data_IF_424705937506
#
_entry.id   IF_424705937506
#
_cell.length_a   1.000
_cell.length_b   1.000
_cell.length_c   1.000
_cell.angle_alpha   90.00
_cell.angle_beta   90.00
_cell.angle_gamma   90.00
#
_symmetry.space_group_name_H-M   'P 1'
#
loop_
_entity.id
_entity.type
_entity.pdbx_description
1 polymer ?
#
# COMPACT_ATOMS: atom_id res chain seq x y z
N UNK A 1 -2.45 -25.89 -10.22
CA UNK A 1 -1.50 -25.32 -8.78
C UNK A 1 -0.77 -23.86 -9.25
N UNK A 2 -1.48 -23.12 -8.89
CA UNK A 2 -0.58 -21.80 -9.57
C UNK A 2 0.84 -21.26 -8.00
N UNK A 3 1.42 -21.61 -8.78
CA UNK A 3 2.59 -21.52 -7.68
C UNK A 3 2.62 -19.63 -6.25
N UNK A 4 3.51 -20.02 -5.63
CA UNK A 4 3.03 -18.68 -4.71
C UNK A 4 3.92 -17.53 -5.58
N UNK A 5 3.09 -16.69 -5.98
CA UNK A 5 3.14 -15.40 -6.49
C UNK A 5 4.37 -14.54 -6.01
N UNK A 6 5.97 -14.23 -6.25
CA UNK A 6 6.87 -13.83 -5.61
C UNK A 6 6.69 -12.10 -5.42
N UNK A 7 6.87 -11.79 -4.27
CA UNK A 7 6.41 -10.54 -3.54
C UNK A 7 7.11 -9.27 -4.52
N UNK A 8 6.58 -8.28 -4.67
CA UNK A 8 7.03 -7.40 -5.67
C UNK A 8 7.72 -7.57 -7.14
N UNK A 9 6.56 -9.07 -7.68
CA UNK A 9 6.96 -9.23 -8.95
C UNK A 9 5.77 -8.52 -9.80
N UNK A 10 5.92 -8.62 -11.31
CA UNK A 10 4.60 -7.98 -12.21
C UNK A 10 3.64 -9.26 -12.12
N UNK A 11 3.88 -10.08 -11.94
CA UNK A 11 2.86 -11.19 -11.48
C UNK A 11 1.96 -10.78 -10.49
N UNK A 12 2.86 -10.59 -9.31
CA UNK A 12 1.97 -10.05 -7.85
C UNK A 12 1.16 -8.83 -8.01
N UNK A 13 1.67 -8.11 -8.53
CA UNK A 13 1.63 -6.68 -8.79
C UNK A 13 0.47 -6.76 -9.99
N UNK A 14 0.32 -7.53 -10.55
CA UNK A 14 -0.95 -7.62 -11.75
C UNK A 14 -1.97 -8.19 -11.34
N UNK A 15 -1.92 -9.33 -10.41
CA UNK A 15 -2.77 -10.34 -9.55
C UNK A 15 -3.39 -9.32 -8.76
N UNK A 16 -2.67 -8.68 -7.84
CA UNK A 16 -2.95 -7.76 -7.07
C UNK A 16 -3.83 -6.47 -7.48
N UNK A 17 -3.62 -5.56 -8.21
CA UNK A 17 -4.50 -4.83 -9.56
C UNK A 17 -5.60 -5.15 -10.05
N UNK A 18 -5.29 -6.37 -10.68
CA UNK A 18 -6.74 -7.13 -10.91
C UNK A 18 -7.61 -7.70 -10.45
N UNK A 19 -7.20 -8.00 -8.72
CA UNK A 19 -8.37 -8.82 -7.77
C UNK A 19 -8.92 -7.77 -6.89
N UNK A 20 -7.82 -6.50 -6.67
CA UNK A 20 -8.38 -5.64 -5.56
C UNK A 20 -8.69 -4.00 -5.90
N UNK A 21 -8.89 -2.84 -5.31
CA UNK A 21 -8.95 -1.65 -5.79
C UNK A 21 -7.39 -0.81 -5.52
N UNK A 22 -5.99 -1.61 -5.78
CA UNK A 22 -5.24 -1.38 -6.04
C UNK A 22 -3.90 -2.00 -5.91
N UNK A 23 -3.07 -1.63 -5.88
CA UNK A 23 -1.28 -1.85 -5.54
C UNK A 23 -0.33 -1.77 -4.34
N UNK A 24 -0.07 -1.58 -3.05
CA UNK A 24 1.55 -1.34 -3.04
C UNK A 24 2.22 -2.12 -3.45
N UNK A 25 3.33 -1.14 -3.34
CA UNK A 25 4.65 -1.81 -3.95
C UNK A 25 6.31 -1.19 -3.04
N UNK A 26 7.04 -1.91 -3.18
CA UNK A 26 8.23 -1.39 -2.97
C UNK A 26 9.41 -1.06 -3.66
N UNK A 27 10.10 0.05 -3.32
CA UNK A 27 11.43 0.17 -4.45
C UNK A 27 12.42 0.90 -3.78
N UNK A 28 13.36 0.69 -4.41
CA UNK A 28 14.78 0.32 -4.67
C UNK A 28 15.79 1.73 -5.57
N UNK A 29 16.99 1.75 -5.75
CA UNK A 29 17.88 2.41 -6.81
C UNK A 29 18.45 1.38 -7.42
N UNK A 30 19.16 0.97 -7.86
CA UNK A 30 20.35 0.40 -8.43
C UNK A 30 21.48 1.45 -8.29
N UNK A 31 23.01 1.10 -9.07
CA UNK A 31 24.10 1.56 -8.86
C UNK A 31 24.16 1.99 -9.94
N UNK A 32 23.58 1.95 -11.39
CA UNK A 32 23.50 2.77 -12.59
C UNK A 32 22.11 3.11 -13.06
N UNK A 33 21.17 3.36 -11.65
CA UNK A 33 20.11 4.43 -11.58
C UNK A 33 19.00 4.31 -12.33
N UNK A 34 18.53 2.64 -11.97
CA UNK A 34 17.63 1.85 -12.55
C UNK A 34 16.35 1.64 -11.21
N UNK A 35 15.25 1.86 -11.62
CA UNK A 35 14.06 1.62 -9.69
C UNK A 35 13.73 0.43 -10.32
N UNK A 36 13.79 -0.32 -9.49
CA UNK A 36 13.26 -2.03 -9.38
C UNK A 36 12.48 -1.91 -8.40
N UNK A 37 11.58 -2.66 -8.71
CA UNK A 37 10.67 -3.80 -7.46
C UNK A 37 11.34 -4.49 -6.02
N UNK A 38 11.87 -4.01 -5.06
CA UNK A 38 12.50 -4.98 -4.05
C UNK A 38 12.24 -3.96 -3.21
N UNK A 39 12.04 -4.54 -1.66
CA UNK A 39 11.97 -4.68 -0.60
C UNK A 39 12.98 -4.45 0.22
N UNK A 40 13.57 -5.73 0.40
CA UNK A 40 14.88 -5.58 1.19
C UNK A 40 16.25 -4.50 0.74
N UNK A 41 17.10 -4.16 1.41
CA UNK A 41 18.50 -3.44 1.31
C UNK A 41 19.42 -4.73 0.34
N UNK A 42 19.30 -5.82 1.18
CA UNK A 42 20.07 -6.77 0.08
C UNK A 42 19.50 -7.67 -0.53
N UNK A 43 19.94 -7.89 -2.05
CA UNK A 43 19.45 -8.84 -3.30
C UNK A 43 18.52 -9.59 -2.42
N UNK A 44 17.37 -10.09 -2.64
CA UNK A 44 16.76 -11.34 -1.87
C UNK A 44 17.13 -12.57 -2.96
N UNK A 45 18.50 -12.84 -3.76
CA UNK A 45 18.41 -14.00 -3.90
C UNK A 45 19.18 -15.51 -3.14
N UNK A 46 19.65 -16.08 -3.85
CA UNK A 46 20.12 -17.98 -3.39
C UNK A 46 21.67 -17.37 -1.94
N UNK A 47 21.74 -17.68 -0.68
CA UNK A 47 22.79 -17.19 -0.10
C UNK A 47 24.11 -17.59 -1.20
N UNK A 48 24.18 -19.05 -1.60
CA UNK A 48 25.55 -18.96 -2.63
C UNK A 48 26.12 -18.12 -3.74
N UNK A 49 24.55 -17.73 -4.33
CA UNK A 49 24.87 -16.48 -5.18
C UNK A 49 25.64 -15.53 -5.00
N UNK A 50 25.63 -14.95 -3.49
CA UNK A 50 25.91 -13.53 -2.94
C UNK A 50 27.54 -13.57 -2.43
N UNK A 51 27.73 -14.83 -2.52
CA UNK A 51 29.33 -14.76 -2.31
C UNK A 51 30.55 -13.77 -2.85
N UNK A 52 30.67 -13.17 -2.41
CA UNK A 52 32.02 -12.22 -3.21
C UNK A 52 31.37 -11.62 -3.83
N UNK A 53 29.98 -11.45 -3.72
CA UNK A 53 29.20 -10.09 -4.52
C UNK A 53 29.01 -8.59 -3.72
N UNK A 54 28.53 -7.53 -3.85
CA UNK A 54 28.31 -6.39 -3.08
C UNK A 54 26.90 -7.31 -2.15
N UNK A 55 26.58 -6.26 -1.09
CA UNK A 55 26.12 -6.27 0.10
C UNK A 55 24.71 -6.10 -0.18
N UNK A 56 24.69 -4.84 -0.92
CA UNK A 56 23.15 -3.77 -0.99
C UNK A 56 22.97 -3.63 -2.61
N UNK A 57 21.63 -3.85 -3.01
CA UNK A 57 20.60 -3.18 -4.00
C UNK A 57 21.69 -2.30 -4.53
N UNK A 58 21.86 -1.52 -4.05
CA UNK A 58 22.07 -0.26 -4.60
C UNK A 58 23.59 -0.22 -5.44
N UNK A 59 23.96 -1.49 -4.78
CA UNK A 59 26.04 -1.65 -5.47
C UNK A 59 25.59 -2.65 -6.56
N UNK A 60 24.21 -3.06 -7.08
CA UNK A 60 24.01 -3.72 -8.44
C UNK A 60 23.46 -3.51 -9.20
N UNK A 61 23.99 -3.24 -10.48
CA UNK A 61 23.50 -2.99 -11.98
C UNK A 61 22.22 -3.76 -12.38
N UNK A 62 21.36 -2.92 -12.89
CA UNK A 62 19.91 -3.41 -13.15
C UNK A 62 20.08 -5.06 -14.04
N UNK A 63 21.41 -5.12 -15.09
CA UNK A 63 21.41 -6.19 -15.45
C UNK A 63 22.08 -7.30 -14.66
N UNK A 64 22.68 -6.83 -13.34
CA UNK A 64 23.05 -8.44 -12.73
C UNK A 64 21.70 -8.67 -11.73
N UNK A 65 20.99 -7.75 -11.59
CA UNK A 65 19.96 -7.90 -11.10
C UNK A 65 18.99 -8.95 -11.51
N UNK A 66 18.75 -8.69 -13.00
CA UNK A 66 17.95 -9.01 -14.16
C UNK A 66 18.43 -10.83 -14.51
N UNK A 67 19.84 -10.81 -13.76
CA UNK A 67 19.86 -12.60 -14.12
C UNK A 67 18.95 -13.43 -12.65
N UNK A 68 18.50 -12.59 -11.96
CA UNK A 68 18.06 -13.31 -10.76
C UNK A 68 16.26 -12.81 -11.11
N UNK A 69 15.78 -12.42 -12.10
CA UNK A 69 14.32 -11.78 -12.56
C UNK A 69 14.09 -10.60 -11.50
N UNK A 70 14.90 -10.13 -11.70
CA UNK A 70 14.81 -8.34 -11.08
C UNK A 70 13.80 -7.42 -11.82
N UNK A 71 12.32 -7.18 -11.85
CA UNK A 71 11.97 -6.47 -12.86
C UNK A 71 11.58 -5.15 -12.08
N UNK A 72 11.39 -3.43 -12.95
CA UNK A 72 11.18 -2.45 -13.02
C UNK A 72 10.37 -1.84 -12.85
N UNK A 73 10.56 -0.43 -12.15
CA UNK A 73 9.01 0.69 -12.69
C UNK A 73 8.15 0.44 -13.62
N UNK A 74 9.13 0.61 -14.74
CA UNK A 74 9.09 0.74 -16.45
C UNK A 74 8.57 -0.35 -16.63
N UNK A 75 9.09 -1.77 -16.36
CA UNK A 75 8.23 -2.75 -16.45
C UNK A 75 6.96 -3.20 -15.86
N UNK A 76 6.87 -2.23 -14.92
CA UNK A 76 5.34 -2.08 -14.20
C UNK A 76 4.34 -1.23 -14.98
N UNK A 77 5.08 -0.39 -15.50
CA UNK A 77 4.11 0.46 -16.21
C UNK A 77 3.71 0.72 -17.58
N UNK A 78 4.27 -0.65 -18.18
CA UNK A 78 4.63 -1.14 -19.75
C UNK A 78 3.56 -2.49 -19.53
N UNK A 79 3.37 -2.92 -18.55
CA UNK A 79 1.90 -4.09 -18.17
C UNK A 79 0.77 -3.24 -18.59
N UNK A 80 0.21 -3.24 -19.78
CA UNK A 80 -0.82 -2.44 -19.82
C UNK A 80 -2.24 -2.97 -19.07
N UNK A 81 -2.22 -3.53 -18.59
CA UNK A 81 -3.22 -3.98 -17.21
C UNK A 81 -3.29 -3.26 -16.19
N UNK A 82 -2.26 -2.86 -16.04
CA UNK A 82 -1.80 -1.85 -14.66
C UNK A 82 -1.80 -1.20 -15.08
N UNK A 83 -1.37 -0.11 -15.69
CA UNK A 83 -1.09 1.22 -16.35
C UNK A 83 -2.78 1.40 -16.84
N UNK A 84 -3.49 0.87 -17.44
CA UNK A 84 -4.56 1.29 -17.80
C UNK A 84 -5.53 1.38 -16.42
N UNK A 85 -5.71 0.46 -15.38
CA UNK A 85 -6.35 0.39 -14.49
C UNK A 85 -6.19 1.39 -13.24
N UNK A 86 -4.67 1.94 -13.36
CA UNK A 86 -4.62 2.71 -12.36
C UNK A 86 -4.53 4.36 -12.96
N UNK A 87 -4.20 4.43 -14.54
CA UNK A 87 -4.69 5.32 -14.85
C UNK A 87 -6.38 5.79 -14.98
N UNK A 88 -7.05 5.05 -15.22
CA UNK A 88 -8.48 4.97 -15.78
C UNK A 88 -9.27 4.43 -15.05
N UNK A 89 -9.29 3.56 -14.11
CA UNK A 89 -10.08 3.39 -13.41
C UNK A 89 -10.31 3.43 -11.87
N UNK A 90 -9.87 4.30 -11.25
CA UNK A 90 -9.85 5.09 -9.99
C UNK A 90 -9.00 3.48 -9.14
N UNK A 91 -8.16 2.85 -9.73
CA UNK A 91 -7.51 1.97 -8.41
C UNK A 91 -6.35 2.65 -8.14
N UNK A 92 -5.52 2.32 -7.35
CA UNK A 92 -4.28 3.32 -6.39
C UNK A 92 -3.16 2.56 -6.37
N UNK A 93 -1.96 3.35 -6.79
CA UNK A 93 -0.61 3.10 -6.03
C UNK A 93 -0.57 3.37 -4.98
N UNK A 94 0.50 2.76 -3.94
CA UNK A 94 0.71 3.09 -3.10
C UNK A 94 2.69 2.44 -3.08
N UNK A 95 3.05 3.46 -2.99
CA UNK A 95 4.44 3.92 -3.46
C UNK A 95 5.29 3.68 -2.53
N UNK A 96 6.36 2.70 -1.75
CA UNK A 96 7.34 2.66 -0.48
C UNK A 96 8.47 2.58 -1.39
N UNK A 97 9.13 4.06 -1.22
CA UNK A 97 10.47 3.99 -1.84
C UNK A 97 11.45 3.68 -0.20
N UNK A 98 11.99 3.06 -0.73
CA UNK A 98 13.06 2.50 0.73
C UNK A 98 14.22 2.98 0.89
N UNK A 99 14.70 3.02 1.83
CA UNK A 99 15.62 3.89 2.49
C UNK A 99 16.71 2.92 2.11
N UNK A 100 18.15 3.71 1.20
CA UNK A 100 19.21 2.37 0.99
C UNK A 100 20.54 2.37 2.71
N UNK A 101 20.80 1.28 3.05
CA UNK A 101 21.60 0.73 3.63
C UNK A 101 22.92 2.05 4.46
N UNK A 102 23.17 2.50 5.31
CA UNK A 102 23.85 3.45 5.95
C UNK A 102 25.13 3.08 5.15
N UNK A 103 25.30 1.91 5.17
CA UNK A 103 27.08 1.87 4.55
C UNK A 103 26.83 1.97 3.64
N UNK A 104 26.10 2.33 2.45
CA UNK A 104 25.74 2.48 1.05
C UNK A 104 26.03 4.05 0.84
N UNK A 105 25.96 4.58 2.02
CA UNK A 105 26.28 6.34 1.84
C UNK A 105 27.30 6.47 2.79
N UNK A 106 28.27 6.06 2.64
CA UNK A 106 29.42 5.84 3.26
C UNK A 106 29.26 6.10 4.74
N UNK A 107 28.48 5.13 5.74
CA UNK A 107 28.59 5.51 7.09
C UNK A 107 28.98 4.00 8.00
N UNK A 108 29.65 3.96 9.08
CA UNK A 108 29.70 3.32 9.58
C UNK A 108 29.00 2.49 10.89
N UNK A 109 27.89 3.99 11.35
CA UNK A 109 26.97 3.82 11.87
C UNK A 109 25.82 4.30 12.13
N UNK A 110 24.71 4.22 12.76
CA UNK A 110 23.38 5.02 12.82
C UNK A 110 23.56 6.27 13.92
N UNK A 111 23.38 7.61 12.90
CA UNK A 111 23.12 8.83 13.57
C UNK A 111 22.36 9.59 12.33
N UNK A 112 21.14 10.06 12.27
CA UNK A 112 19.97 10.59 11.92
C UNK A 112 20.78 12.14 11.22
N UNK A 113 21.81 12.38 9.67
CA UNK A 113 22.79 13.11 9.54
C UNK A 113 22.05 13.55 8.56
N UNK A 114 21.04 13.41 7.74
CA UNK A 114 20.58 13.85 6.13
C UNK A 114 21.44 13.19 4.77
N UNK A 115 22.24 12.12 5.01
CA UNK A 115 23.25 11.59 3.94
C UNK A 115 22.13 10.86 3.03
N UNK A 116 21.24 10.10 3.41
CA UNK A 116 20.27 9.31 2.66
C UNK A 116 19.51 10.32 2.09
N UNK A 117 19.26 11.17 2.00
CA UNK A 117 18.18 12.22 1.41
C UNK A 117 18.71 12.21 0.01
N UNK A 118 19.73 12.83 -0.72
CA UNK A 118 19.85 13.10 -2.17
C UNK A 118 19.64 11.47 -2.64
N UNK A 119 20.16 10.25 -1.78
CA UNK A 119 19.70 9.10 -2.54
C UNK A 119 17.93 9.01 -3.15
N UNK A 120 17.47 9.08 -2.13
CA UNK A 120 15.98 9.29 -1.95
C UNK A 120 15.18 10.42 -2.75
N UNK A 121 15.86 11.14 -2.99
CA UNK A 121 14.98 12.36 -3.31
C UNK A 121 15.58 11.79 -5.19
N UNK A 122 16.35 11.76 -5.34
CA UNK A 122 16.79 10.64 -6.71
C UNK A 122 16.00 9.49 -7.36
N UNK A 123 15.64 8.97 -6.51
CA UNK A 123 15.16 7.43 -6.66
C UNK A 123 13.44 8.24 -6.64
N UNK A 124 12.62 9.41 -5.70
CA UNK A 124 11.85 9.89 -6.02
C UNK A 124 12.01 11.00 -7.36
N UNK A 125 12.68 11.29 -7.87
CA UNK A 125 12.32 11.77 -9.02
C UNK A 125 12.08 11.04 -10.28
N UNK A 126 12.94 10.08 -10.33
CA UNK A 126 12.56 9.02 -11.00
C UNK A 126 11.36 8.54 -11.19
N UNK A 127 10.83 7.88 -10.06
CA UNK A 127 9.30 8.16 -9.57
C UNK A 127 8.22 9.05 -10.75
N UNK A 128 8.86 10.00 -10.14
CA UNK A 128 7.98 11.26 -10.41
C UNK A 128 7.77 11.09 -12.12
N UNK A 129 8.76 11.41 -12.62
CA UNK A 129 8.81 11.24 -14.56
C UNK A 129 8.34 9.83 -15.09
N UNK A 130 8.36 9.12 -14.13
CA UNK A 130 7.98 7.39 -15.04
C UNK A 130 6.35 7.59 -14.53
N UNK A 131 5.75 8.40 -13.52
CA UNK A 131 4.22 8.43 -13.58
C UNK A 131 3.57 9.32 -14.41
N UNK A 132 4.49 10.44 -15.05
CA UNK A 132 4.28 11.27 -15.41
C UNK A 132 4.46 10.99 -17.39
N UNK A 133 4.85 10.46 -17.34
CA UNK A 133 5.58 9.90 -18.46
C UNK A 133 4.00 8.73 -18.76
N UNK A 134 3.78 7.77 -18.28
CA UNK A 134 2.42 6.83 -17.88
C UNK A 134 1.25 8.32 -17.81
N UNK A 135 0.99 8.78 -17.44
CA UNK A 135 -0.04 9.82 -17.18
C UNK A 135 -0.74 9.55 -16.21
N UNK A 136 -0.66 9.04 -14.89
CA UNK A 136 -0.85 8.38 -13.72
C UNK A 136 -1.51 9.47 -13.64
N UNK A 137 -2.85 9.69 -12.89
CA UNK A 137 -3.42 10.54 -12.33
C UNK A 137 -2.67 10.87 -11.00
N UNK A 138 -2.44 12.14 -10.38
CA UNK A 138 -1.94 12.41 -8.73
C UNK A 138 -2.82 11.92 -8.04
N UNK A 139 -3.83 11.85 -8.24
CA UNK A 139 -4.82 11.06 -7.05
C UNK A 139 -4.79 9.87 -7.18
N UNK A 140 -4.66 8.88 -7.49
CA UNK A 140 -4.51 7.56 -7.65
C UNK A 140 -2.88 7.14 -7.28
N UNK A 141 -2.31 8.17 -6.62
CA UNK A 141 -0.84 8.00 -6.02
C UNK A 141 -0.61 8.40 -5.09
N UNK A 142 0.09 7.78 -3.96
CA UNK A 142 0.42 8.72 -2.49
C UNK A 142 1.90 7.69 -2.40
N UNK A 143 2.87 8.60 -2.31
CA UNK A 143 4.38 7.83 -2.00
C UNK A 143 4.55 8.09 -0.19
N UNK A 144 5.07 6.84 0.26
CA UNK A 144 5.38 6.73 1.57
C UNK A 144 6.63 6.20 1.89
N UNK A 145 7.03 6.41 3.14
CA UNK A 145 8.62 5.99 3.47
C UNK A 145 8.59 5.92 4.69
N UNK A 146 9.31 5.24 5.40
CA UNK A 146 10.12 4.94 6.79
C UNK A 146 11.26 6.38 7.00
N UNK A 147 10.81 7.64 6.96
CA UNK A 147 11.95 8.96 6.90
C UNK A 147 11.11 9.84 7.65
N UNK A 148 12.17 10.07 8.79
CA UNK A 148 11.45 11.46 9.63
C UNK A 148 11.16 12.63 8.75
N UNK A 149 11.97 12.88 7.33
CA UNK A 149 12.27 14.14 6.60
C UNK A 149 12.05 14.01 5.34
N UNK A 150 10.74 13.52 4.59
CA UNK A 150 10.12 12.99 3.94
C UNK A 150 9.73 14.60 3.55
N UNK A 151 9.42 15.94 4.21
CA UNK A 151 9.24 17.17 3.82
C UNK A 151 10.76 17.43 3.19
N UNK A 152 12.16 16.75 2.97
CA UNK A 152 13.06 17.44 2.71
C UNK A 152 12.85 16.21 1.28
N UNK A 153 13.02 14.98 1.71
CA UNK A 153 13.10 14.27 0.31
C UNK A 153 12.13 14.78 -1.18
N UNK A 154 11.23 15.55 -0.52
CA UNK A 154 10.03 15.65 -1.78
C UNK A 154 9.73 16.74 -2.22
N UNK A 155 10.68 17.78 -1.35
CA UNK A 155 11.18 19.23 -1.71
C UNK A 155 12.10 19.34 -3.18
N UNK A 156 13.20 18.41 -1.96
CA UNK A 156 14.03 18.11 -3.33
C UNK A 156 14.47 17.48 -4.74
N UNK A 157 13.11 16.45 -4.56
CA UNK A 157 12.95 15.53 -5.41
C UNK A 157 12.02 16.28 -6.62
N UNK A 158 11.27 17.65 -6.27
CA UNK A 158 10.22 17.83 -6.88
C UNK A 158 9.66 17.22 -6.86
N UNK A 159 8.83 16.59 -6.01
CA UNK A 159 7.52 15.76 -5.69
C UNK A 159 6.25 16.69 -5.89
N UNK A 160 5.38 16.39 -6.43
CA UNK A 160 4.04 17.64 -6.43
C UNK A 160 3.00 16.28 -5.89
N UNK A 161 3.00 14.90 -5.74
CA UNK A 161 1.79 14.40 -5.47
C UNK A 161 1.53 14.08 -4.23
N UNK A 162 0.75 13.34 -3.73
CA UNK A 162 0.08 13.45 -2.44
C UNK A 162 1.28 12.24 -1.66
N UNK A 163 1.83 12.47 -0.41
CA UNK A 163 2.66 11.61 0.08
C UNK A 163 2.23 11.56 1.27
N UNK A 164 2.86 10.63 1.88
CA UNK A 164 2.75 10.22 4.02
C UNK A 164 4.18 9.67 4.14
N UNK A 165 4.17 9.60 5.94
CA UNK A 165 5.15 9.29 6.74
C UNK A 165 4.76 7.96 6.77
N UNK A 166 5.45 7.11 6.86
CA UNK A 166 5.18 5.93 7.84
C UNK A 166 6.06 6.21 9.21
N UNK A 167 5.60 5.59 10.24
CA UNK A 167 5.37 5.76 11.63
C UNK A 167 5.05 4.21 12.38
N UNK A 168 6.21 3.71 12.99
CA UNK A 168 6.87 4.39 14.04
C UNK A 168 8.04 4.28 12.87
N UNK A 169 9.23 5.43 12.65
CA UNK A 169 10.65 5.09 12.06
C UNK A 169 11.09 3.81 12.68
N UNK A 170 11.19 3.05 11.41
CA UNK A 170 12.46 1.93 11.61
C UNK A 170 13.53 2.13 11.07
N UNK A 171 14.46 2.04 12.19
CA UNK A 171 15.80 1.92 11.18
C UNK A 171 16.14 1.10 10.30
N UNK A 172 16.63 1.27 8.84
CA UNK A 172 17.28 0.80 7.82
C UNK A 172 18.08 -0.38 7.73
N UNK A 173 18.40 -0.71 9.16
CA UNK A 173 20.01 -1.26 9.63
C UNK A 173 18.97 -3.00 10.47
N UNK A 174 19.54 -3.67 10.60
CA UNK A 174 19.17 -4.83 11.94
C UNK A 174 18.58 -5.62 11.74
N UNK A 175 18.42 -6.44 12.67
CA UNK A 175 16.55 -7.43 11.99
C UNK A 175 15.77 -6.87 12.70
N UNK A 176 14.74 -7.62 12.88
CA UNK A 176 13.48 -7.47 13.02
C UNK A 176 13.20 -6.77 14.52
N UNK A 177 13.85 -7.38 15.38
CA UNK A 177 13.92 -7.19 16.79
C UNK A 177 14.27 -6.35 17.02
N UNK A 178 15.42 -5.82 16.53
CA UNK A 178 16.27 -4.11 17.15
C UNK A 178 15.59 -3.32 16.28
N UNK A 179 15.13 -3.21 15.32
CA UNK A 179 13.87 -2.56 14.57
C UNK A 179 13.05 -2.07 15.57
N UNK A 180 12.37 -2.93 15.77
CA UNK A 180 11.18 -2.62 17.04
C UNK A 180 11.62 -2.37 18.13
N UNK A 181 12.69 -2.36 19.04
CA UNK A 181 13.36 -2.01 19.93
C UNK A 181 13.60 -0.17 19.91
N UNK A 182 14.10 0.03 18.51
CA UNK A 182 14.37 1.49 18.43
C UNK A 182 13.29 2.14 18.04
N UNK A 183 12.22 1.54 17.67
CA UNK A 183 10.78 2.04 17.42
C UNK A 183 10.08 1.98 18.55
N UNK A 184 10.01 1.54 19.68
CA UNK A 184 9.31 1.38 20.73
C UNK A 184 8.98 2.54 21.37
N UNK A 185 9.69 3.69 21.38
CA UNK A 185 9.49 4.82 22.09
C UNK A 185 8.54 5.87 21.18
N UNK A 186 9.18 5.58 20.01
CA UNK A 186 8.30 6.52 19.03
C UNK A 186 6.45 5.58 18.76
N UNK A 187 6.33 4.50 19.15
CA UNK A 187 5.24 4.05 19.09
C UNK A 187 4.33 3.95 20.34
N UNK A 188 5.36 4.22 21.73
CA UNK A 188 4.56 4.87 22.79
C UNK A 188 4.09 5.85 22.79
N UNK A 189 5.16 7.13 22.43
CA UNK A 189 4.58 8.20 22.55
C UNK A 189 3.36 8.60 21.24
N UNK A 190 3.23 7.85 20.16
CA UNK A 190 3.03 8.54 19.43
C UNK A 190 1.06 7.44 19.25
N UNK A 191 0.21 7.82 20.08
CA UNK A 191 -1.18 7.51 19.48
C UNK A 191 -2.01 7.56 18.70
N UNK A 192 -2.79 6.86 18.26
CA UNK A 192 -3.69 6.76 17.28
C UNK A 192 -4.31 8.48 16.48
N UNK A 193 -4.89 9.13 17.46
CA UNK A 193 -5.09 10.11 17.40
C UNK A 193 -4.26 11.54 17.16
N UNK A 194 -2.95 11.26 17.67
CA UNK A 194 -1.62 11.87 17.45
C UNK A 194 -1.10 11.86 16.29
N UNK A 195 -0.98 10.39 15.52
CA UNK A 195 -0.90 10.29 14.12
C UNK A 195 -1.69 11.12 13.38
N UNK A 196 -2.79 10.79 13.71
CA UNK A 196 -4.53 11.38 12.54
C UNK A 196 -3.53 12.69 12.09
N UNK A 197 -3.75 13.70 13.71
CA UNK A 197 -3.40 15.22 13.49
C UNK A 197 -1.90 15.50 12.54
N UNK A 198 -1.18 14.73 13.13
CA UNK A 198 0.68 14.71 12.08
C UNK A 198 -0.02 14.39 10.97
N UNK A 199 0.03 13.99 9.99
CA UNK A 199 -0.57 13.82 9.15
C UNK A 199 -1.38 14.56 8.29
N UNK A 200 -2.68 15.00 8.53
CA UNK A 200 -3.04 16.06 8.62
C UNK A 200 -3.02 17.14 8.33
N UNK A 201 -1.58 17.65 9.30
CA UNK A 201 -0.74 18.76 9.34
C UNK A 201 0.41 18.45 8.07
N UNK A 202 0.63 17.51 7.58
CA UNK A 202 1.62 17.21 6.46
C UNK A 202 0.96 17.57 5.30
N UNK A 203 -0.19 17.57 5.33
CA UNK A 203 -1.11 17.44 3.96
C UNK A 203 -1.12 16.29 3.19
N UNK A 204 -1.03 14.77 4.38
CA UNK A 204 -0.59 14.42 3.76
C UNK A 204 -2.67 13.17 3.54
N UNK A 205 -2.90 12.68 2.09
CA UNK A 205 -3.99 12.30 1.84
C UNK A 205 -4.54 11.22 2.55
N UNK A 206 -3.81 10.24 3.61
CA UNK A 206 -4.03 8.98 3.72
C UNK A 206 -3.02 8.65 5.09
N UNK A 207 -3.18 8.35 6.17
CA UNK A 207 -2.62 7.92 7.13
C UNK A 207 -2.13 6.30 6.91
N UNK A 208 -0.67 5.80 6.75
CA UNK A 208 -0.83 4.56 6.73
C UNK A 208 -0.38 3.95 8.49
N UNK A 209 -1.07 2.92 8.41
CA UNK A 209 -0.71 2.85 10.29
C UNK A 209 -0.87 0.92 10.53
N UNK A 210 0.28 0.74 10.99
CA UNK A 210 0.22 -0.48 11.87
C UNK A 210 -0.88 -1.14 12.50
N UNK A 211 -1.16 -2.39 12.27
CA UNK A 211 -2.08 -2.89 12.78
C UNK A 211 -1.93 -3.12 14.56
N UNK A 212 -0.60 -2.93 15.09
CA UNK A 212 -0.64 -3.05 16.32
C UNK A 212 -1.01 -1.74 17.17
N UNK A 213 -1.28 -0.52 16.32
CA UNK A 213 -2.39 0.61 16.90
C UNK A 213 -3.61 0.41 16.90
N UNK A 214 -4.35 -0.87 16.36
CA UNK A 214 -5.87 -1.14 16.71
C UNK A 214 -6.35 -2.50 17.42
N UNK A 215 -5.50 -3.76 17.39
CA UNK A 215 -5.41 -4.74 18.08
C UNK A 215 -4.11 -5.56 18.67
N UNK A 216 -4.02 -6.19 19.42
CA UNK A 216 -3.40 -7.06 19.87
C UNK A 216 -3.03 -6.54 21.19
N UNK A 217 -2.51 -6.61 21.94
CA UNK A 217 -1.74 -6.40 23.29
C UNK A 217 -1.00 -4.83 23.08
N UNK A 218 -0.65 -4.73 21.91
CA UNK A 218 0.76 -3.44 22.01
C UNK A 218 -0.34 -2.21 21.52
N UNK A 219 -1.73 -2.26 21.24
CA UNK A 219 -2.32 -1.33 21.38
C UNK A 219 -2.39 -0.53 22.61
N UNK A 220 -2.27 -1.07 23.61
CA UNK A 220 -2.32 -0.84 24.66
C UNK A 220 -1.32 0.00 25.25
N UNK A 221 -0.33 0.15 24.45
CA UNK A 221 1.20 0.89 24.76
C UNK A 221 1.15 2.13 24.85
N UNK A 222 0.24 3.36 23.32
CA UNK A 222 0.53 4.37 23.28
C UNK A 222 -0.17 5.03 24.48
N UNK A 223 0.27 6.37 24.28
CA UNK A 223 0.29 7.24 25.33
C UNK A 223 -0.80 7.94 24.85
N UNK A 224 -2.77 8.19 25.51
CA UNK A 224 -3.41 8.29 25.13
C UNK A 224 -4.70 7.66 25.13
N UNK A 225 -5.98 8.15 24.52
CA UNK A 225 -7.19 7.00 24.39
C UNK A 225 -7.09 6.33 23.51
N UNK A 226 -7.00 4.85 23.79
CA UNK A 226 -7.57 3.88 23.22
C UNK A 226 -8.30 3.60 22.37
N UNK A 227 -7.78 3.20 20.87
CA UNK A 227 -8.95 2.94 19.80
C UNK A 227 -8.64 1.19 19.61
N UNK A 228 -9.88 1.26 19.07
CA UNK A 228 -10.02 -0.41 18.29
C UNK A 228 -10.77 -0.95 17.51
N UNK A 229 -10.96 -2.16 17.21
CA UNK A 229 -12.04 -2.49 16.12
C UNK A 229 -13.54 -3.09 16.32
N UNK A 230 -13.90 -2.92 17.78
CA UNK A 230 -15.46 -3.14 18.73
C UNK A 230 -15.92 -2.36 19.03
N UNK A 231 -16.84 -2.05 19.35
CA UNK A 231 -17.77 -1.37 20.15
C UNK A 231 -17.58 -0.03 20.61
N UNK A 232 -17.34 0.86 21.65
CA UNK A 232 -17.76 2.14 21.82
C UNK A 232 -15.11 2.35 21.20
N UNK A 233 -14.75 1.28 20.93
CA UNK A 233 -13.23 1.80 20.57
C UNK A 233 -13.76 2.04 19.19
N UNK A 234 -14.13 1.29 18.29
CA UNK A 234 -14.42 1.61 17.01
C UNK A 234 -15.28 2.94 17.01
N UNK A 235 -16.14 3.50 17.68
CA UNK A 235 -17.03 4.63 17.42
C UNK A 235 -15.58 5.97 17.55
N UNK A 236 -15.12 5.63 19.05
CA UNK A 236 -13.70 6.43 18.78
C UNK A 236 -13.05 6.55 18.27
N UNK A 237 -12.53 5.51 17.42
CA UNK A 237 -11.94 5.32 16.17
C UNK A 237 -12.37 6.12 14.98
N UNK A 238 -13.37 6.05 14.37
CA UNK A 238 -14.48 6.84 13.50
C UNK A 238 -14.20 8.03 13.80
N UNK A 239 -14.37 8.39 14.70
CA UNK A 239 -14.60 9.86 15.59
C UNK A 239 -13.65 10.54 15.54
N UNK A 240 -12.33 10.06 15.83
CA UNK A 240 -10.96 10.75 15.84
C UNK A 240 -10.30 10.85 13.92
N UNK A 241 -10.98 9.89 13.33
CA UNK A 241 -11.04 9.86 12.09
C UNK A 241 -11.49 10.94 11.21
N UNK A 242 -13.06 11.42 11.19
CA UNK A 242 -13.76 11.46 10.91
C UNK A 242 -13.85 11.59 9.08
N UNK A 243 -13.66 10.47 8.65
CA UNK A 243 -13.29 10.61 7.33
C UNK A 243 -11.90 10.35 6.49
N UNK A 244 -10.98 10.80 7.40
CA UNK A 244 -9.79 10.67 7.30
C UNK A 244 -9.27 9.42 6.76
N UNK A 245 -8.71 9.42 5.61
CA UNK A 245 -8.13 7.57 5.26
C UNK A 245 -7.11 7.20 6.07
N UNK A 246 -7.17 5.90 6.01
CA UNK A 246 -6.53 5.05 7.18
C UNK A 246 -6.13 3.96 6.42
N UNK A 247 -4.64 4.06 6.16
CA UNK A 247 -4.89 2.34 5.35
C UNK A 247 -3.62 1.22 6.07
N UNK A 248 -4.36 0.33 6.46
CA UNK A 248 -3.53 -0.45 7.55
C UNK A 248 -2.96 -1.39 7.42
N UNK A 249 -1.60 -1.65 7.93
CA UNK A 249 -0.68 -2.89 7.16
C UNK A 249 0.08 -3.57 8.98
N UNK A 250 0.15 -5.17 8.12
CA UNK A 250 -0.21 -5.63 7.60
C UNK A 250 -1.91 -5.79 7.51
N UNK A 251 -2.49 -6.13 6.91
CA UNK A 251 -3.95 -6.40 7.01
C UNK A 251 -4.22 -7.91 6.69
N UNK A 252 -4.12 -9.06 7.37
CA UNK A 252 -4.45 -9.87 7.48
C UNK A 252 -5.92 -11.05 7.32
N UNK A 253 -6.31 -11.55 6.80
CA UNK A 253 -7.10 -12.14 6.01
C UNK A 253 -8.25 -12.11 7.08
N UNK A 254 -8.40 -13.11 8.82
CA UNK A 254 -9.16 -12.58 9.68
C UNK A 254 -9.22 -11.17 10.27
N UNK A 255 -8.59 -10.14 9.78
CA UNK A 255 -8.88 -9.14 10.06
C UNK A 255 -9.69 -8.23 9.05
N UNK A 256 -9.85 -8.68 8.02
CA UNK A 256 -10.47 -7.93 6.75
C UNK A 256 -11.78 -6.90 7.14
N UNK A 257 -12.70 -8.18 7.62
CA UNK A 257 -14.35 -7.63 7.88
C UNK A 257 -14.35 -6.83 8.72
N UNK A 258 -13.27 -6.54 9.84
CA UNK A 258 -13.39 -5.68 11.32
C UNK A 258 -12.70 -4.61 10.83
N UNK A 259 -11.67 -4.51 9.90
CA UNK A 259 -10.89 -3.23 9.24
C UNK A 259 -12.03 -2.38 8.50
N UNK A 260 -12.85 -3.19 7.44
CA UNK A 260 -13.65 -2.47 6.50
C UNK A 260 -15.05 -2.03 7.27
N UNK A 261 -15.53 -2.46 8.41
CA UNK A 261 -16.59 -1.91 9.12
C UNK A 261 -16.03 -0.85 10.24
N UNK A 262 -15.09 -0.48 10.64
CA UNK A 262 -14.44 -0.02 11.12
C UNK A 262 -13.96 1.39 10.11
N UNK A 263 -14.18 1.72 8.64
CA UNK A 263 -13.86 2.76 8.13
C UNK A 263 -12.32 2.28 7.40
N UNK A 264 -11.40 1.32 7.11
CA UNK A 264 -10.33 1.65 7.23
C UNK A 264 -9.88 0.39 5.77
N UNK A 265 -9.19 1.42 5.16
CA UNK A 265 -8.48 0.24 4.15
C UNK A 265 -7.15 -0.34 4.25
N UNK A 266 -7.32 -1.08 3.69
CA UNK A 266 -6.42 -2.78 3.95
C UNK A 266 -4.98 -2.91 2.95
N UNK A 267 -3.82 -2.77 4.07
CA UNK A 267 -2.89 -3.06 2.88
C UNK A 267 -2.36 -4.44 2.93
N UNK A 268 -3.30 -5.01 2.07
CA UNK A 268 -3.82 -7.13 2.44
C UNK A 268 -2.49 -8.10 1.74
N UNK A 269 -1.98 -9.09 2.68
CA UNK A 269 -0.98 -9.64 2.78
C UNK A 269 -1.85 -11.17 2.34
N UNK A 270 -3.18 -11.16 2.10
CA UNK A 270 -4.19 -11.74 1.98
C UNK A 270 -4.81 -11.74 0.51
N UNK A 271 -4.41 -10.68 -0.18
CA UNK A 271 -5.29 -10.76 -2.35
C UNK A 271 -5.31 -11.90 -2.59
N UNK A 272 -4.34 -13.03 -2.82
CA UNK A 272 -4.28 -13.81 -3.29
C UNK A 272 -5.13 -15.44 -2.90
N UNK A 273 -5.51 -15.13 -1.60
CA UNK A 273 -6.02 -16.25 -0.20
C UNK A 273 -7.50 -16.46 -1.15
N UNK A 274 -7.33 -18.11 -1.48
CA UNK A 274 -8.21 -18.48 -1.82
C UNK A 274 -10.32 -18.37 -1.81
N UNK A 275 -9.94 -18.01 -0.18
CA UNK A 275 -10.88 -17.60 0.33
C UNK A 275 -12.03 -16.75 -0.28
N UNK A 276 -13.50 -17.51 -0.97
CA UNK A 276 -14.68 -16.28 -1.24
C UNK A 276 -15.25 -15.97 -0.34
N UNK A 277 -15.01 -15.98 1.49
CA UNK A 277 -15.77 -15.45 2.05
C UNK A 277 -15.20 -14.37 3.38
N UNK A 278 -15.41 -13.88 3.90
CA UNK A 278 -14.77 -13.49 5.35
C UNK A 278 -14.96 -14.01 6.08
N UNK A 279 -14.10 -14.35 7.34
CA UNK A 279 -14.24 -14.72 8.70
C UNK A 279 -15.50 -15.30 9.61
N UNK A 280 -16.21 -13.78 9.17
CA UNK A 280 -17.41 -13.79 9.80
C UNK A 280 -18.59 -14.05 8.77
N UNK A 281 -18.35 -14.82 7.50
CA UNK A 281 -19.60 -15.65 6.63
C UNK A 281 -19.83 -14.49 5.41
N UNK A 282 -19.53 -13.29 5.64
CA UNK A 282 -20.17 -12.54 4.23
C UNK A 282 -18.87 -12.78 3.25
N UNK A 283 -19.43 -12.73 1.81
CA UNK A 283 -18.83 -12.76 0.89
C UNK A 283 -17.41 -11.35 0.73
N UNK A 284 -16.55 -12.08 0.13
CA UNK A 284 -14.82 -11.85 0.41
C UNK A 284 -15.07 -10.55 -1.25
N UNK A 285 -15.64 -9.94 -1.69
CA UNK A 285 -15.34 -9.06 -2.74
C UNK A 285 -14.53 -8.20 -2.42
N UNK A 286 -13.53 -8.12 -3.22
CA UNK A 286 -12.41 -7.52 -2.95
C UNK A 286 -11.68 -5.77 -3.74
N UNK A 287 -12.68 -5.85 -4.54
CA UNK A 287 -12.95 -4.41 -5.18
C UNK A 287 -14.19 -3.90 -4.70
N UNK A 288 -13.56 -3.58 -3.36
CA UNK A 288 -15.33 -3.02 -3.20
C UNK A 288 -15.38 -2.08 -2.95
N UNK A 289 -13.75 -0.56 -3.53
CA UNK A 289 -14.51 0.76 -3.71
C UNK A 289 -14.27 0.81 -5.59
N UNK A 290 -14.07 -0.23 -6.13
CA UNK A 290 -13.62 0.25 -7.80
C UNK A 290 -14.59 -0.76 -8.60
N UNK A 291 -15.37 -1.18 -7.96
CA UNK A 291 -16.66 -2.05 -8.20
C UNK A 291 -17.45 -1.93 -7.13
N UNK A 292 -18.16 -1.35 -6.79
CA UNK A 292 -19.01 -0.99 -5.45
C UNK A 292 -20.12 -2.01 -5.40
N UNK A 293 -20.28 -2.21 -4.86
CA UNK A 293 -22.20 -3.15 -4.12
C UNK A 293 -22.98 -1.78 -3.78
N UNK A 294 -24.00 -2.21 -3.62
CA UNK A 294 -25.29 -2.08 -3.02
C UNK A 294 -25.72 -1.87 -1.79
N UNK A 295 -25.51 -1.25 -0.80
CA UNK A 295 -25.35 -1.40 0.78
C UNK A 295 -23.83 -2.28 0.99
N UNK A 296 -23.63 -3.41 1.09
CA UNK A 296 -22.40 -4.18 1.57
C UNK A 296 -22.56 -5.61 1.30
N UNK A 297 -21.55 -6.38 1.72
CA UNK A 297 -21.36 -7.41 1.37
C UNK A 297 -22.55 -8.51 1.92
N UNK A 298 -22.97 -8.92 1.55
CA UNK A 298 -23.65 -9.64 1.72
C UNK A 298 -23.25 -11.24 2.67
N UNK A 299 -24.23 -11.74 3.45
CA UNK A 299 -24.11 -13.23 4.05
C UNK A 299 -24.46 -14.02 2.88
N UNK A 300 -23.32 -15.04 3.41
CA UNK A 300 -23.54 -16.27 2.22
C UNK A 300 -22.96 -17.60 3.17
N UNK A 301 -23.85 -18.42 2.95
CA UNK A 301 -23.82 -19.80 3.36
C UNK A 301 -23.11 -20.67 3.52
N UNK A 302 -22.21 -20.61 2.25
CA UNK A 302 -21.28 -21.70 1.97
C UNK A 302 -20.51 -20.81 1.03
N UNK A 303 -18.92 -21.31 0.98
CA UNK A 303 -17.84 -21.21 0.15
C UNK A 303 -18.53 -21.23 -1.29
N UNK A 304 -18.95 -22.26 -2.00
CA UNK A 304 -19.93 -22.53 -3.29
C UNK A 304 -20.81 -21.51 -3.17
N UNK A 305 -21.65 -21.28 -2.92
CA UNK A 305 -22.45 -19.92 -2.81
C UNK A 305 -22.01 -18.86 -3.20
N UNK A 306 -20.96 -18.57 -1.73
CA UNK A 306 -19.71 -17.61 -2.37
C UNK A 306 -19.36 -17.56 -4.05
N UNK A 307 -18.63 -18.20 -4.25
CA UNK A 307 -17.71 -18.89 -5.34
C UNK A 307 -18.86 -18.68 -6.66
N UNK A 308 -20.24 -18.92 -6.61
CA UNK A 308 -21.28 -18.93 -7.93
C UNK A 308 -21.69 -17.24 -7.93
N UNK A 309 -21.35 -16.43 -6.70
CA UNK A 309 -21.87 -15.16 -6.36
C UNK A 309 -20.60 -14.13 -6.74
N UNK A 310 -19.48 -14.64 -6.42
CA UNK A 310 -18.46 -13.77 -6.98
C UNK A 310 -18.72 -13.65 -8.50
N UNK A 311 -18.64 -14.53 -9.52
CA UNK A 311 -18.57 -14.78 -10.50
C UNK A 311 -19.89 -14.18 -11.18
N UNK A 312 -21.00 -13.96 -10.66
CA UNK A 312 -22.22 -13.37 -10.80
C UNK A 312 -21.70 -11.91 -10.67
N UNK A 313 -21.32 -11.49 -9.66
CA UNK A 313 -21.08 -9.69 -9.58
C UNK A 313 -19.64 -8.94 -10.47
N UNK A 314 -18.68 -10.00 -10.51
CA UNK A 314 -17.60 -9.96 -11.88
C UNK A 314 -18.31 -9.15 -13.31
N UNK A 315 -19.51 -9.67 -13.51
CA UNK A 315 -20.23 -9.81 -14.41
C UNK A 315 -21.42 -8.58 -14.60
N UNK A 316 -21.94 -8.63 -13.79
CA UNK A 316 -23.05 -7.62 -13.23
C UNK A 316 -22.85 -6.53 -13.14
N UNK A 317 -21.68 -6.32 -11.74
CA UNK A 317 -21.27 -5.08 -11.18
C UNK A 317 -20.49 -4.32 -12.18
N UNK A 318 -20.69 -3.08 -12.66
CA UNK A 318 -20.32 -2.56 -13.88
C UNK A 318 -19.14 -1.60 -12.51
N UNK A 319 -17.64 -1.76 -12.82
CA UNK A 319 -16.16 -0.74 -11.98
C UNK A 319 -17.01 0.62 -11.83
N UNK A 320 -16.26 1.10 -11.02
CA UNK A 320 -16.29 3.08 -10.95
C UNK A 320 -16.16 3.88 -12.04
N UNK A 321 -15.47 3.14 -12.98
CA UNK A 321 -15.06 4.32 -14.05
C UNK A 321 -16.20 4.19 -15.32
N UNK A 322 -16.86 2.92 -15.16
CA UNK A 322 -18.45 3.28 -16.09
C UNK A 322 -19.54 3.50 -15.16
N UNK A 323 -19.64 4.11 -13.74
CA UNK A 323 -20.50 4.84 -13.39
C UNK A 323 -20.91 5.83 -13.89
N UNK A 324 -22.44 6.15 -13.83
CA UNK A 324 -22.93 7.37 -14.04
C UNK A 324 -22.27 8.20 -12.58
N UNK A 325 -22.55 9.59 -13.25
CA UNK A 325 -22.37 11.18 -12.31
C UNK A 325 -23.52 10.56 -10.63
N UNK A 326 -24.64 10.12 -11.43
CA UNK A 326 -25.90 10.13 -9.70
C UNK A 326 -25.32 8.84 -9.67
N UNK A 327 -24.81 7.65 -10.36
CA UNK A 327 -24.46 6.45 -9.50
C UNK A 327 -23.13 6.71 -8.50
N UNK A 328 -22.28 7.09 -8.81
CA UNK A 328 -21.16 7.88 -7.74
C UNK A 328 -21.60 8.68 -6.64
N UNK A 329 -22.24 9.67 -6.99
CA UNK A 329 -22.88 10.18 -5.75
C UNK A 329 -24.10 9.42 -4.70
N UNK A 330 -24.63 8.19 -5.62
CA UNK A 330 -25.18 7.12 -4.68
C UNK A 330 -24.19 6.87 -3.58
N UNK A 331 -23.63 5.89 -4.28
CA UNK A 331 -22.23 5.23 -3.74
C UNK A 331 -21.48 6.16 -2.31
N UNK A 332 -20.92 7.15 -2.83
CA UNK A 332 -19.93 8.05 -1.78
C UNK A 332 -21.30 8.71 -0.67
N UNK A 333 -22.56 8.95 -0.94
CA UNK A 333 -23.40 9.25 0.25
C UNK A 333 -23.68 8.17 1.08
N UNK A 334 -23.94 6.78 0.72
CA UNK A 334 -23.97 5.93 1.37
C UNK A 334 -22.71 5.65 2.24
N UNK A 335 -21.39 5.41 1.23
CA UNK A 335 -20.09 5.23 2.39
C UNK A 335 -20.16 6.61 3.54
N UNK A 336 -19.95 7.81 3.01
CA UNK A 336 -19.83 8.69 3.53
C UNK A 336 -20.87 8.66 5.03
N UNK A 337 -22.30 8.15 4.57
CA UNK A 337 -23.11 7.60 6.41
C UNK A 337 -22.49 6.78 6.65
N UNK A 338 -22.48 5.52 6.04
CA UNK A 338 -21.65 4.56 6.71
C UNK A 338 -20.66 4.53 7.73
N UNK A 339 -19.28 4.97 7.24
CA UNK A 339 -18.69 5.32 7.91
C UNK A 339 -18.21 6.89 8.31
N UNK A 340 -19.27 7.66 8.46
CA UNK A 340 -19.05 8.82 9.07
C UNK A 340 -18.23 9.79 8.41
N UNK A 341 -18.23 10.46 7.32
CA UNK A 341 -17.22 11.11 6.81
C UNK A 341 -17.84 12.66 6.65
N UNK A 342 -16.52 13.29 7.16
CA UNK A 342 -17.56 14.67 7.66
C UNK A 342 -17.32 15.54 6.37
N UNK A 343 -16.29 15.87 4.92
CA UNK A 343 -17.03 16.20 4.13
C UNK A 343 -18.07 15.91 3.48
N UNK A 344 -18.53 17.11 2.55
CA UNK A 344 -19.77 17.08 2.34
C UNK A 344 -19.94 15.97 0.54
N UNK A 345 -20.78 16.16 0.08
CA UNK A 345 -20.86 15.09 -0.80
C UNK A 345 -20.27 15.73 -2.23
N UNK A 346 -20.59 17.26 -1.98
CA UNK A 346 -19.95 17.64 -3.39
C UNK A 346 -18.84 18.06 -3.13
N UNK A 347 -17.88 17.79 -2.13
CA UNK A 347 -16.63 18.06 -1.82
C UNK A 347 -16.34 17.02 -2.13
N UNK A 348 -16.98 15.59 -2.30
CA UNK A 348 -16.55 14.53 -1.77
C UNK A 348 -16.62 14.21 -4.18
N UNK A 349 -17.59 14.36 -4.43
CA UNK A 349 -17.94 14.72 -5.97
C UNK A 349 -16.84 15.27 -7.12
N UNK A 350 -16.12 16.28 -6.44
CA UNK A 350 -15.18 16.99 -6.86
C UNK A 350 -13.36 16.09 -7.10
N UNK A 351 -13.48 15.26 -6.45
CA UNK A 351 -12.49 14.43 -6.33
C UNK A 351 -12.74 13.17 -6.91
N UNK A 352 -13.85 12.76 -8.32
CA UNK A 352 -14.14 12.71 -8.99
C UNK A 352 -13.95 12.61 -10.37
N UNK A 353 -12.99 11.86 -10.76
CA UNK A 353 -12.55 12.41 -12.30
C UNK A 353 -13.20 12.55 -13.29
N UNK A 354 -13.35 13.05 -14.51
CA UNK A 354 -13.65 12.89 -15.67
C UNK A 354 -13.50 10.91 -16.28
N UNK A 355 -15.03 10.96 -16.78
CA UNK A 355 -15.08 9.35 -16.76
C UNK A 355 -15.04 8.69 -15.40
N UNK A 356 -14.69 9.17 -13.70
CA UNK A 356 -14.34 8.08 -12.99
C UNK A 356 -13.24 7.63 -12.86
N UNK A 357 -12.40 8.80 -13.52
CA UNK A 357 -10.46 8.50 -13.31
C UNK A 357 -10.33 8.28 -11.98
N UNK A 358 -10.38 8.95 -11.54
CA UNK A 358 -9.83 8.91 -10.11
C UNK A 358 -11.20 8.62 -8.92
N UNK A 359 -11.37 8.57 -7.42
CA UNK A 359 -12.17 8.85 -6.27
C UNK A 359 -11.26 9.09 -5.13
N UNK A 360 -12.38 9.76 -4.22
CA UNK A 360 -12.18 10.58 -2.77
C UNK A 360 -11.06 9.17 -2.20
N UNK A 361 -10.04 9.60 -1.38
CA UNK A 361 -8.95 8.87 -0.99
C UNK A 361 -9.88 8.42 0.18
N UNK A 362 -10.84 8.46 0.63
CA UNK A 362 -11.80 8.58 1.73
C UNK A 362 -12.61 6.79 1.80
N UNK A 363 -12.92 6.47 0.32
CA UNK A 363 -12.88 5.15 0.10
C UNK A 363 -12.27 4.12 0.31
N UNK A 364 -12.69 2.92 1.60
CA UNK A 364 -12.42 2.21 2.17
C UNK A 364 -11.96 0.72 0.78
N UNK A 365 -10.62 0.83 1.23
CA UNK A 365 -10.13 -0.31 -0.53
C UNK A 365 -9.31 -1.51 0.25
N UNK A 366 -9.45 -2.43 -0.26
CA UNK A 366 -8.36 -3.33 -0.33
C UNK A 366 -7.39 -3.19 -1.18
N UNK A 367 -5.93 -3.34 -0.68
CA UNK A 367 -5.08 -2.92 -1.69
C UNK A 367 -3.86 -4.40 -1.34
N UNK A 368 -3.29 -4.85 -2.53
CA UNK A 368 -2.54 -6.06 -2.63
C UNK A 368 -1.12 -5.15 -2.04
N UNK A 369 -0.87 -5.81 -0.98
CA UNK A 369 0.39 -5.43 -0.44
C UNK A 369 1.87 -5.89 -0.80
N UNK A 370 2.18 -5.61 -1.76
CA UNK A 370 3.91 -5.74 -2.31
C UNK A 370 3.11 -6.91 -3.55
N UNK A 371 1.85 -6.35 -3.83
CA UNK A 371 0.75 -7.14 -4.93
C UNK A 371 0.05 -8.60 -4.28
N UNK A 372 1.02 -9.44 -3.71
CA UNK A 372 0.05 -11.00 -3.41
C UNK A 372 0.83 -11.16 -1.65
N UNK A 373 1.29 -10.12 -1.66
CA UNK A 373 1.95 -10.21 0.22
C UNK A 373 3.72 -10.91 0.42
N UNK A 374 3.64 -11.08 1.07
CA UNK A 374 4.80 -11.31 1.43
C UNK A 374 5.58 -12.74 1.19
N UNK A 375 6.54 -12.98 0.27
CA UNK A 375 6.79 -14.20 0.16
C UNK A 375 8.31 -15.13 1.08
N UNK A 376 8.14 -16.45 1.25
CA UNK A 376 9.28 -16.65 1.75
C UNK A 376 11.01 -16.36 1.00
N UNK A 377 12.25 -16.16 1.61
CA UNK A 377 13.35 -15.89 1.14
C UNK A 377 14.25 -17.44 0.40
N UNK A 378 14.86 -17.17 -0.49
CA UNK A 378 15.00 -15.87 -1.25
C UNK A 378 13.68 -15.63 -2.37
N UNK A 379 13.47 -14.38 -2.87
CA UNK A 379 12.60 -13.88 -3.34
C UNK A 379 13.04 -14.06 -4.88
N UNK A 380 14.06 -13.78 -5.25
CA UNK A 380 14.60 -13.48 -6.26
C UNK A 380 15.39 -14.95 -6.70
N UNK A 381 15.31 -15.43 -8.22
CA UNK A 381 15.97 -16.30 -8.77
C UNK A 381 16.47 -16.40 -10.05
N UNK A 382 17.42 -17.59 -10.25
CA UNK A 382 17.84 -17.06 -11.78
C UNK A 382 17.04 -17.95 -12.74
N UNK A 383 17.11 -16.78 -13.50
CA UNK A 383 16.03 -16.69 -14.27
C UNK A 383 17.16 -17.81 -15.90
N UNK A 384 16.29 -19.19 -15.42
CA UNK A 384 16.98 -20.15 -16.55
C UNK A 384 16.97 -19.23 -18.00
N UNK A 385 17.90 -19.12 -18.76
CA UNK A 385 17.81 -18.68 -20.27
C UNK A 385 16.83 -19.94 -20.97
N UNK A 386 15.96 -19.55 -21.13
CA UNK A 386 14.58 -21.06 -21.70
C UNK A 386 14.23 -21.24 -21.06
N UNK A 387 11.95 -20.56 -21.09
CA UNK A 387 11.05 -21.10 -21.38
C UNK A 387 10.25 -20.31 -22.41
#
# INVERSE_FOLDING_TARGET
MGGVLPENSLAALREGMVNADGIEFDLRLTKDGHVVLHHDRTPMIPKHEKSGRPPYVEDWTLDALREFGAETLDDLLADTVISTAWREQAKIGVIEIKRPHPRFVGRGWWNDDRRDIPHMAELTRKVSEALEEAEIPTQNTVLYAFHPRMPQVVKRSGWARPWSRLTPNLPPYGSGAIQRTVAAPSFIRNSFARLVRKQRQAGSPMMPCALDYLHGVQHLLPLGRKVGLKGRARERLRSIMGGFPVYVWPAPYRMEAALIDAGLSLVSDSVTDPHPRHVDGRLRWKRMATAPLEGGMPQVASDDEAERLLKQLDKDVAPWSELSHEDHRRHLDAWRTRWGWTRSLDELMADVGEGGSTMPWEAVRMVGHRGAGKTPRPVLHRVTPQT
#
